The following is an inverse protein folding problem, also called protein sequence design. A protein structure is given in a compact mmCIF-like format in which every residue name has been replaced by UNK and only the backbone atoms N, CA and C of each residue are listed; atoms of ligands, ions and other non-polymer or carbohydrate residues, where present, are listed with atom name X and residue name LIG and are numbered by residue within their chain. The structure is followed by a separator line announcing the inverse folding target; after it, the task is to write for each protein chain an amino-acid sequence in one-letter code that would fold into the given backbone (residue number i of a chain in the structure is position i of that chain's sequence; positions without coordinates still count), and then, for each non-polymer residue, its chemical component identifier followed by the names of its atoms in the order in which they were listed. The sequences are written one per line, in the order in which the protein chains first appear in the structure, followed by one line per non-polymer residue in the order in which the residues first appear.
data_IF_438736717515
#
_entry.id   IF_438736717515
#
_cell.length_a   1.000
_cell.length_b   1.000
_cell.length_c   1.000
_cell.angle_alpha   90.00
_cell.angle_beta   90.00
_cell.angle_gamma   90.00
#
_symmetry.space_group_name_H-M   'P 1'
#
loop_
_entity.id
_entity.type
_entity.pdbx_description
1 polymer ?
#
# COMPACT_ATOMS: atom_id res chain seq x y z
N UNK A 1 -3.89 27.46 10.17
CA UNK A 1 -2.42 26.68 11.24
C UNK A 1 -2.79 25.43 11.31
N UNK A 2 -1.87 25.04 11.19
CA UNK A 2 -1.53 23.36 11.50
C UNK A 2 -2.06 22.84 12.84
N UNK A 3 -3.08 22.05 13.13
CA UNK A 3 -3.24 21.61 14.11
C UNK A 3 -2.18 21.19 15.15
N UNK A 4 -1.93 21.84 16.64
CA UNK A 4 -0.65 21.51 17.43
C UNK A 4 -1.50 20.44 18.07
N UNK A 5 -1.22 19.03 17.71
CA UNK A 5 -1.85 18.19 18.74
C UNK A 5 -0.68 18.39 19.97
N UNK A 6 -1.22 18.50 21.18
CA UNK A 6 -1.16 18.46 22.82
C UNK A 6 -1.51 17.64 22.86
N UNK A 7 -0.39 16.24 23.73
CA UNK A 7 -1.00 15.14 24.35
C UNK A 7 -1.67 16.16 25.50
N UNK A 8 -2.69 14.72 26.21
CA UNK A 8 -3.19 15.84 27.36
C UNK A 8 -2.61 15.11 28.75
N UNK A 9 -2.30 15.66 29.48
CA UNK A 9 -1.68 15.62 30.98
C UNK A 9 -2.16 14.84 31.44
N UNK A 10 -1.17 13.78 31.97
CA UNK A 10 -2.18 11.95 32.60
C UNK A 10 -2.21 11.48 31.08
N UNK A 11 -2.33 11.96 29.95
CA UNK A 11 -2.15 10.59 29.25
C UNK A 11 -0.87 9.42 29.20
N UNK A 12 -1.17 8.26 28.93
CA UNK A 12 -0.39 7.16 29.28
C UNK A 12 0.92 7.45 27.81
N UNK A 13 2.15 7.21 28.55
CA UNK A 13 3.46 7.78 27.37
C UNK A 13 3.42 6.40 27.30
N UNK A 14 3.35 5.53 26.31
CA UNK A 14 3.27 4.44 25.94
C UNK A 14 5.00 4.35 25.15
N UNK A 15 6.22 3.54 25.72
CA UNK A 15 7.53 3.77 25.12
C UNK A 15 8.07 4.59 24.78
N UNK A 16 9.11 5.41 26.46
CA UNK A 16 9.77 6.48 26.02
C UNK A 16 11.01 5.60 26.20
N UNK A 17 11.47 4.67 25.10
CA UNK A 17 12.90 4.48 24.45
C UNK A 17 12.72 4.02 23.19
N UNK A 18 13.74 4.42 22.40
CA UNK A 18 13.62 3.95 21.09
C UNK A 18 14.43 2.28 20.73
N UNK A 19 14.42 1.23 19.90
CA UNK A 19 14.45 -0.04 19.62
C UNK A 19 15.77 0.30 20.02
N UNK A 20 16.78 1.21 19.28
CA UNK A 20 18.43 1.00 19.03
C UNK A 20 18.85 1.68 21.00
N UNK A 21 18.49 2.29 21.31
CA UNK A 21 18.81 2.88 22.84
C UNK A 21 18.00 0.92 23.70
N UNK A 22 17.22 0.37 23.59
CA UNK A 22 16.41 -0.69 24.41
C UNK A 22 17.82 -2.12 24.03
N UNK A 23 18.42 -1.67 22.33
CA UNK A 23 19.24 -2.71 21.94
C UNK A 23 20.43 -2.66 22.72
N UNK A 24 21.45 -1.59 22.24
CA UNK A 24 22.59 -0.93 23.12
C UNK A 24 22.35 -1.35 24.73
N UNK A 25 21.58 -1.09 25.57
CA UNK A 25 21.22 -1.03 27.12
C UNK A 25 21.08 -3.02 27.40
N UNK A 26 20.41 -3.75 26.37
CA UNK A 26 20.53 -5.35 26.50
C UNK A 26 21.82 -5.50 26.10
N UNK A 27 22.26 -5.43 25.59
CA UNK A 27 23.73 -5.43 24.79
C UNK A 27 24.93 -4.99 26.27
N UNK A 28 24.79 -4.35 26.57
CA UNK A 28 26.12 -3.68 27.93
C UNK A 28 25.30 -4.73 28.96
N UNK A 29 24.23 -5.42 29.45
CA UNK A 29 23.67 -5.80 30.71
C UNK A 29 24.05 -7.60 30.31
N UNK A 30 24.16 -7.53 28.93
CA UNK A 30 24.03 -9.10 28.61
C UNK A 30 25.75 -9.23 28.76
N UNK A 31 26.64 -8.60 28.03
CA UNK A 31 28.50 -8.27 28.22
C UNK A 31 28.89 -7.77 29.26
N UNK A 32 28.04 -8.19 31.12
CA UNK A 32 28.46 -7.43 31.47
C UNK A 32 29.27 -6.12 32.59
N UNK A 33 29.28 -5.44 31.31
CA UNK A 33 29.69 -3.98 31.23
C UNK A 33 28.71 -3.52 32.47
N UNK A 34 27.33 -3.38 32.38
CA UNK A 34 27.06 -2.67 33.45
C UNK A 34 25.93 -3.33 34.65
N UNK A 35 25.68 -3.26 35.81
CA UNK A 35 24.10 -3.91 36.39
C UNK A 35 23.40 -3.45 36.06
N UNK A 36 21.89 -4.36 36.27
CA UNK A 36 20.58 -3.57 35.48
C UNK A 36 20.24 -2.30 36.16
N UNK A 37 20.16 -1.87 37.07
CA UNK A 37 20.43 -0.87 38.11
C UNK A 37 21.30 0.78 37.62
N UNK A 38 22.32 0.44 36.83
CA UNK A 38 23.15 1.36 36.19
C UNK A 38 22.75 1.39 34.77
N UNK A 39 22.58 0.12 33.94
CA UNK A 39 21.53 0.68 33.06
C UNK A 39 20.24 1.44 33.49
N UNK A 40 19.36 0.96 33.92
CA UNK A 40 18.19 1.77 34.42
C UNK A 40 18.38 3.54 34.44
N UNK A 41 19.18 4.06 35.32
CA UNK A 41 19.71 5.02 35.11
C UNK A 41 19.88 5.65 33.93
N UNK A 42 21.06 5.01 33.41
CA UNK A 42 22.14 5.73 32.16
C UNK A 42 21.14 5.73 30.93
N UNK A 43 20.05 4.87 30.52
CA UNK A 43 19.35 4.95 29.61
C UNK A 43 17.87 5.07 29.73
N UNK A 44 17.54 5.11 31.12
CA UNK A 44 15.96 5.77 31.68
C UNK A 44 14.83 4.85 30.75
N UNK A 45 15.36 3.63 31.10
CA UNK A 45 14.91 2.43 30.71
C UNK A 45 13.99 1.57 32.19
N UNK A 46 12.87 1.75 32.59
CA UNK A 46 12.44 0.57 34.35
C UNK A 46 13.35 -0.69 33.94
N UNK A 47 13.92 -0.82 35.27
CA UNK A 47 14.46 -2.06 36.21
C UNK A 47 13.74 -3.43 34.85
N UNK A 48 12.49 -3.50 35.64
CA UNK A 48 11.60 -4.15 35.16
C UNK A 48 11.41 -4.59 33.50
N UNK A 49 11.62 -3.51 32.91
CA UNK A 49 11.19 -3.54 31.28
C UNK A 49 12.85 -4.79 30.87
N UNK A 50 13.74 -4.21 31.26
CA UNK A 50 15.12 -4.79 30.99
C UNK A 50 15.03 -6.24 31.75
N UNK A 51 14.83 -6.84 32.58
CA UNK A 51 14.47 -8.16 33.08
C UNK A 51 13.31 -8.84 32.24
N UNK A 52 12.57 -7.99 31.72
CA UNK A 52 11.48 -8.93 31.10
C UNK A 52 12.56 -8.87 29.64
N UNK A 53 12.59 -8.32 28.93
CA UNK A 53 13.39 -8.11 27.65
C UNK A 53 14.82 -9.36 27.76
N UNK A 54 15.55 -9.10 28.47
CA UNK A 54 16.70 -10.25 28.88
C UNK A 54 16.09 -11.64 29.23
N UNK A 55 14.49 -12.10 29.75
CA UNK A 55 14.33 -13.36 29.89
C UNK A 55 12.75 -13.29 28.99
N UNK A 56 13.32 -12.94 27.83
CA UNK A 56 12.34 -12.98 26.37
C UNK A 56 10.30 -12.69 26.69
N UNK A 57 10.39 -12.32 27.49
CA UNK A 57 9.04 -11.59 27.74
C UNK A 57 8.85 -10.75 27.16
N UNK A 58 6.82 -10.54 26.59
CA UNK A 58 6.89 -10.14 25.82
C UNK A 58 7.69 -9.29 24.25
N UNK A 59 7.67 -10.56 23.67
CA UNK A 59 8.61 -10.12 22.31
C UNK A 59 7.90 -10.64 21.51
N UNK A 60 6.69 -11.22 21.59
CA UNK A 60 5.90 -11.31 20.28
C UNK A 60 5.07 -9.58 20.00
N UNK A 61 4.63 -9.33 19.18
CA UNK A 61 3.76 -7.97 19.02
C UNK A 61 2.49 -7.80 19.49
N UNK A 62 2.33 -6.19 20.26
CA UNK A 62 1.67 -6.77 21.36
C UNK A 62 -0.08 -6.21 20.29
N UNK A 63 -0.73 -6.78 20.60
CA UNK A 63 -2.54 -6.73 19.47
C UNK A 63 -2.41 -8.30 19.81
N UNK A 64 -3.68 -7.91 18.27
CA UNK A 64 -4.21 -9.60 17.91
C UNK A 64 -3.46 -9.89 17.24
N UNK A 65 -2.77 -11.08 16.60
CA UNK A 65 -1.68 -11.81 15.57
C UNK A 65 -2.44 -11.18 14.65
N UNK A 66 -1.63 -11.34 13.56
CA UNK A 66 -1.68 -11.08 11.76
C UNK A 66 -2.41 -12.54 11.35
N UNK A 67 -3.35 -12.24 10.13
CA UNK A 67 -4.57 -13.27 10.08
C UNK A 67 -3.46 -14.16 9.22
N UNK A 68 -2.70 -13.38 8.21
CA UNK A 68 -1.35 -13.81 7.37
C UNK A 68 -0.39 -13.85 8.02
N UNK A 69 0.57 -14.68 7.56
CA UNK A 69 2.16 -15.30 7.90
C UNK A 69 2.87 -13.40 7.00
N UNK A 70 3.76 -13.01 7.49
CA UNK A 70 4.72 -12.45 6.57
C UNK A 70 4.93 -12.93 5.23
N UNK A 71 5.28 -14.35 5.19
CA UNK A 71 5.38 -15.14 3.81
C UNK A 71 3.92 -15.17 2.77
N UNK A 72 3.57 -15.17 3.43
CA UNK A 72 1.62 -15.26 2.62
C UNK A 72 1.48 -13.67 2.25
N UNK A 73 1.45 -12.48 2.93
CA UNK A 73 1.95 -11.01 2.80
C UNK A 73 2.53 -10.78 1.51
N UNK A 74 3.57 -11.46 1.57
CA UNK A 74 4.78 -11.11 0.55
C UNK A 74 4.66 -11.77 -0.54
N UNK A 75 4.14 -13.04 -0.98
CA UNK A 75 3.01 -13.24 -2.34
C UNK A 75 2.23 -12.28 -2.88
N UNK A 76 1.02 -11.88 -1.32
CA UNK A 76 0.02 -10.77 -2.03
C UNK A 76 0.96 -9.67 -2.69
N UNK A 77 1.79 -9.11 -2.06
CA UNK A 77 2.46 -7.78 -2.48
C UNK A 77 3.20 -8.02 -3.96
N UNK A 78 3.65 -9.59 -4.19
CA UNK A 78 4.56 -9.60 -5.38
C UNK A 78 3.34 -9.74 -6.67
N UNK A 79 2.29 -10.34 -6.39
CA UNK A 79 1.22 -10.53 -7.52
C UNK A 79 1.11 -9.03 -7.55
N UNK A 80 0.78 -8.05 -6.47
CA UNK A 80 0.56 -6.79 -7.27
C UNK A 80 1.25 -6.22 -7.41
N UNK A 81 2.63 -5.97 -7.80
CA UNK A 81 3.46 -5.17 -8.68
C UNK A 81 3.91 -5.89 -9.76
N UNK A 82 3.38 -7.37 -10.06
CA UNK A 82 3.38 -7.81 -11.71
C UNK A 82 2.23 -7.67 -12.40
N UNK A 83 0.90 -7.69 -11.62
CA UNK A 83 -0.05 -7.11 -12.23
C UNK A 83 -0.20 -5.23 -12.89
N UNK A 84 0.41 -4.56 -11.74
CA UNK A 84 0.61 -3.20 -12.16
C UNK A 84 1.91 -3.15 -13.10
N UNK A 85 2.98 -4.18 -13.62
CA UNK A 85 3.50 -4.27 -14.68
C UNK A 85 3.20 -4.48 -15.96
N UNK A 86 2.16 -4.87 -15.54
CA UNK A 86 1.09 -5.38 -17.10
C UNK A 86 0.52 -4.50 -16.89
N UNK A 87 -0.19 -3.57 -16.28
CA UNK A 87 -0.76 -2.31 -16.77
C UNK A 87 -2.38 -2.53 -16.26
N UNK A 88 -2.66 -3.84 -15.07
CA UNK A 88 -4.11 -3.72 -14.51
C UNK A 88 -3.59 -3.31 -13.03
N UNK A 89 -3.56 -1.81 -12.74
CA UNK A 89 -3.66 -1.51 -11.28
C UNK A 89 -4.90 -2.21 -10.66
N UNK A 90 -4.57 -3.05 -9.67
CA UNK A 90 -5.24 -3.76 -8.68
C UNK A 90 -5.70 -2.52 -7.48
N UNK A 91 -6.98 -2.55 -7.30
CA UNK A 91 -7.76 -1.85 -6.72
C UNK A 91 -8.08 -2.36 -5.13
N UNK A 92 -8.44 -1.81 -4.28
CA UNK A 92 -8.86 -2.17 -3.11
C UNK A 92 -10.03 -3.36 -2.78
N UNK A 93 -10.99 -3.45 -4.03
CA UNK A 93 -11.98 -4.36 -4.34
C UNK A 93 -11.08 -5.68 -4.69
N UNK A 94 -10.33 -5.44 -5.59
CA UNK A 94 -10.06 -6.83 -6.18
C UNK A 94 -9.38 -7.23 -5.23
N UNK A 95 -8.24 -6.70 -4.63
CA UNK A 95 -7.53 -7.51 -3.51
C UNK A 95 -8.60 -8.03 -2.00
N UNK A 96 -9.91 -7.30 -2.08
CA UNK A 96 -10.77 -8.20 -1.35
C UNK A 96 -10.99 -9.90 -1.86
N UNK A 97 -11.27 -9.90 -2.75
CA UNK A 97 -12.08 -10.84 -3.63
C UNK A 97 -10.73 -11.73 -4.06
N UNK A 98 -9.69 -11.50 -4.33
CA UNK A 98 -8.38 -11.73 -4.15
C UNK A 98 -7.81 -13.15 -2.89
N UNK A 99 -7.81 -11.75 -1.73
CA UNK A 99 -8.00 -12.54 -0.66
C UNK A 99 -9.09 -13.69 -0.42
N UNK A 100 -10.09 -13.35 -0.35
CA UNK A 100 -11.55 -13.96 -0.38
C UNK A 100 -11.33 -15.77 -1.03
N UNK A 101 -11.21 -15.44 -2.12
CA UNK A 101 -10.54 -16.85 -3.36
C UNK A 101 -9.74 -17.26 -2.46
N UNK A 102 -8.50 -16.85 -2.01
CA UNK A 102 -7.45 -17.76 -1.98
C UNK A 102 -7.95 -18.27 -0.29
N UNK A 103 -8.44 -17.57 0.57
CA UNK A 103 -8.94 -17.98 1.98
C UNK A 103 -9.96 -19.37 1.56
N UNK A 104 -10.91 -18.90 0.69
CA UNK A 104 -11.71 -20.13 0.24
C UNK A 104 -11.08 -21.35 -0.56
N UNK A 105 -10.03 -21.04 -1.08
CA UNK A 105 -9.68 -22.47 -1.67
C UNK A 105 -8.92 -23.05 -1.07
N UNK A 106 -8.19 -22.00 0.17
CA UNK A 106 -7.39 -22.95 1.11
C UNK A 106 -8.17 -23.60 2.19
N UNK A 107 -9.58 -23.34 2.39
CA UNK A 107 -11.00 -23.68 2.80
C UNK A 107 -10.63 -23.49 4.56
N UNK A 108 -10.13 -21.79 4.79
CA UNK A 108 -9.65 -21.37 5.86
C UNK A 108 -10.84 -20.59 6.32
N UNK A 109 -11.69 -20.67 7.07
CA UNK A 109 -12.74 -19.46 7.60
C UNK A 109 -11.86 -18.37 9.12
N UNK A 110 -12.34 -17.31 8.60
CA UNK A 110 -11.41 -16.39 9.79
C UNK A 110 -13.16 -15.68 10.00
N UNK A 111 -12.90 -15.90 11.08
CA UNK A 111 -14.02 -15.94 12.31
C UNK A 111 -14.63 -14.19 12.26
N UNK A 112 -14.20 -13.35 11.96
CA UNK A 112 -14.01 -11.72 11.74
C UNK A 112 -14.35 -11.06 10.37
N UNK A 113 -14.00 -11.86 9.73
CA UNK A 113 -14.95 -11.34 8.24
C UNK A 113 -15.78 -12.03 7.64
N UNK A 114 -16.90 -11.01 7.28
CA UNK A 114 -18.34 -11.93 7.15
C UNK A 114 -17.60 -12.59 5.60
N UNK A 115 -17.97 -14.12 5.52
CA UNK A 115 -17.81 -14.93 4.04
C UNK A 115 -16.67 -14.98 4.03
N UNK A 116 -15.37 -14.84 4.37
CA UNK A 116 -14.62 -14.66 4.11
C UNK A 116 -13.54 -13.07 3.77
N UNK A 117 -14.83 -12.11 3.30
CA UNK A 117 -14.73 -10.89 2.70
C UNK A 117 -14.42 -10.03 4.09
N UNK A 118 -12.80 -9.11 3.99
CA UNK A 118 -12.63 -7.59 4.37
C UNK A 118 -13.89 -6.83 4.27
N UNK A 119 -14.83 -7.15 5.90
CA UNK A 119 -15.98 -6.56 6.33
C UNK A 119 -15.48 -4.95 7.09
N UNK A 120 -14.64 -3.88 5.80
CA UNK A 120 -14.94 -2.56 6.43
C UNK A 120 -14.68 -1.82 5.18
N UNK A 121 -15.67 -1.89 4.34
CA UNK A 121 -15.64 -0.28 3.71
C UNK A 121 -15.60 0.92 4.67
N UNK A 122 -14.61 1.25 4.79
CA UNK A 122 -14.52 2.80 5.32
C UNK A 122 -15.67 3.54 4.57
N UNK A 123 -16.43 4.02 4.49
CA UNK A 123 -17.26 4.69 3.82
C UNK A 123 -16.69 5.70 3.84
N UNK A 124 -16.16 6.35 3.19
CA UNK A 124 -15.28 7.77 2.80
C UNK A 124 -16.45 8.40 3.45
N UNK A 125 -16.29 8.69 4.55
CA UNK A 125 -17.73 9.73 5.15
C UNK A 125 -17.67 11.08 3.93
N UNK A 126 -19.09 11.59 3.44
CA UNK A 126 -19.06 12.19 2.94
C UNK A 126 -18.65 13.72 3.12
N UNK A 127 -18.48 13.89 4.29
CA UNK A 127 -17.88 15.04 4.94
C UNK A 127 -15.94 14.94 4.25
N UNK A 128 -15.50 13.47 4.70
CA UNK A 128 -13.97 13.86 4.54
C UNK A 128 -13.64 13.59 3.17
N UNK A 129 -14.53 13.49 2.32
CA UNK A 129 -14.44 13.03 0.55
C UNK A 129 -14.02 14.39 -0.30
N UNK A 130 -14.18 15.67 0.22
CA UNK A 130 -13.68 16.79 -0.53
C UNK A 130 -12.23 17.02 -0.13
N UNK A 131 -11.82 17.20 0.94
CA UNK A 131 -10.34 17.35 1.23
C UNK A 131 -9.60 16.06 1.03
N UNK A 132 -10.11 15.01 0.89
CA UNK A 132 -8.92 13.79 0.31
C UNK A 132 -9.23 14.27 -1.48
N UNK A 133 -9.93 14.43 -2.44
CA UNK A 133 -10.16 14.15 -3.05
C UNK A 133 -9.33 15.59 -4.10
N UNK A 134 -9.59 16.16 -2.83
CA UNK A 134 -8.14 17.72 -3.19
C UNK A 134 -7.09 17.65 -2.72
N UNK A 135 -6.51 16.99 -1.82
CA UNK A 135 -5.16 16.27 -1.49
C UNK A 135 -4.91 15.46 -2.84
N UNK A 136 -6.16 14.44 -3.56
CA UNK A 136 -5.26 13.89 -5.05
C UNK A 136 -4.73 14.65 -5.68
N UNK A 137 -5.87 15.32 -5.63
CA UNK A 137 -5.92 16.36 -7.17
C UNK A 137 -4.29 17.14 -6.87
N UNK A 138 -4.29 17.32 -6.25
CA UNK A 138 -3.01 18.05 -5.91
C UNK A 138 -1.59 17.86 -5.90
N UNK A 139 -1.49 15.97 -5.54
CA UNK A 139 -0.87 15.27 -5.49
C UNK A 139 -0.18 14.64 -6.86
N UNK A 140 -1.55 14.37 -7.79
CA UNK A 140 -1.64 14.30 -9.05
C UNK A 140 -1.40 15.10 -10.13
N UNK A 141 -1.43 16.10 -10.30
CA UNK A 141 -1.60 17.22 -10.85
C UNK A 141 -0.48 17.07 -12.40
N UNK A 142 0.86 17.21 -11.38
CA UNK A 142 1.96 16.86 -12.33
C UNK A 142 1.90 15.52 -13.78
N UNK A 143 1.24 14.81 -13.13
CA UNK A 143 0.84 13.37 -13.92
C UNK A 143 -0.55 13.52 -14.51
N UNK A 144 -1.23 13.64 -13.64
CA UNK A 144 -2.95 13.84 -14.03
C UNK A 144 -3.09 14.12 -15.74
N UNK A 145 -2.60 14.69 -16.42
CA UNK A 145 -2.89 14.94 -17.84
C UNK A 145 -2.41 14.02 -18.15
N UNK A 146 -1.13 13.39 -18.50
CA UNK A 146 -0.79 12.52 -18.86
C UNK A 146 -1.65 10.99 -18.90
N UNK A 147 -1.99 10.99 -17.42
CA UNK A 147 -2.80 9.63 -17.28
C UNK A 147 -4.00 9.47 -17.94
N UNK A 148 -4.77 10.81 -17.64
CA UNK A 148 -5.86 10.81 -18.07
C UNK A 148 -5.96 10.50 -19.80
N UNK A 149 -4.78 11.10 -20.31
CA UNK A 149 -4.48 10.78 -21.95
C UNK A 149 -4.33 9.13 -22.30
N UNK A 150 -3.54 8.64 -21.62
CA UNK A 150 -3.48 7.21 -21.60
C UNK A 150 -4.91 6.51 -21.80
N UNK A 151 -5.45 6.43 -20.55
CA UNK A 151 -7.07 5.78 -20.73
C UNK A 151 -7.77 6.29 -21.62
N UNK A 152 -7.83 7.59 -22.11
CA UNK A 152 -8.46 7.78 -23.28
C UNK A 152 -8.26 7.16 -24.52
N UNK A 153 -6.81 7.10 -24.43
CA UNK A 153 -6.20 6.23 -25.57
C UNK A 153 -6.80 4.95 -25.56
N UNK A 154 -6.79 3.97 -24.32
CA UNK A 154 -6.91 2.99 -24.26
C UNK A 154 -8.04 2.71 -24.74
N UNK A 155 -9.16 3.48 -24.63
CA UNK A 155 -10.55 3.52 -24.46
C UNK A 155 -11.22 3.44 -26.40
N UNK A 156 -9.90 4.17 -27.31
CA UNK A 156 -10.15 4.90 -28.16
C UNK A 156 -10.86 6.24 -28.91
N UNK A 157 -11.30 6.36 -27.24
CA UNK A 157 -12.41 7.83 -27.17
C UNK A 157 -11.57 9.19 -26.82
N UNK A 158 -10.52 9.66 -26.80
CA UNK A 158 -9.58 10.57 -27.49
C UNK A 158 -8.32 10.34 -28.61
N UNK A 159 -8.83 11.24 -29.83
CA UNK A 159 -8.29 11.08 -31.16
C UNK A 159 -7.38 12.07 -31.16
N UNK A 160 -6.47 12.44 -32.24
CA UNK A 160 -6.32 11.98 -33.63
C UNK A 160 -5.24 11.49 -34.11
N UNK A 161 -4.26 11.35 -34.02
CA UNK A 161 -3.06 10.78 -34.99
C UNK A 161 -3.79 9.58 -35.84
N UNK A 162 -3.50 10.99 -37.24
CA UNK A 162 -3.91 10.04 -38.53
C UNK A 162 -2.77 9.51 -38.72
N UNK A 163 -1.84 9.29 -38.51
CA UNK A 163 -0.70 7.85 -38.81
C UNK A 163 -0.37 6.84 -37.63
N UNK A 164 -1.42 7.09 -36.78
CA UNK A 164 -1.14 5.63 -35.22
C UNK A 164 -2.37 4.86 -35.73
N UNK A 165 -3.79 6.19 -36.83
CA UNK A 165 -4.72 5.37 -37.56
C UNK A 165 -4.66 4.58 -38.70
N UNK A 166 -3.65 5.01 -39.74
CA UNK A 166 -3.21 4.82 -40.52
C UNK A 166 -1.89 3.50 -40.66
N UNK A 167 -1.37 3.27 -39.37
CA UNK A 167 -0.80 2.10 -39.21
C UNK A 167 -1.28 0.76 -38.82
N UNK A 168 -2.45 1.48 -38.39
CA UNK A 168 -3.61 -0.38 -37.48
C UNK A 168 -4.34 -0.30 -38.90
N UNK A 169 -4.84 0.23 -39.80
CA UNK A 169 -5.44 -0.41 -40.93
C UNK A 169 -4.44 -1.58 -42.05
N UNK A 170 -5.18 -2.51 -42.65
CA UNK A 170 -4.31 -3.74 -43.24
C UNK A 170 -3.76 -3.40 -44.55
N UNK A 171 -3.81 -1.83 -44.84
CA UNK A 171 -3.13 -1.55 -46.26
C UNK A 171 -2.03 -0.60 -46.18
N UNK A 172 -1.56 -0.33 -45.26
CA UNK A 172 0.03 0.61 -45.56
C UNK A 172 0.77 0.82 -46.09
N UNK A 173 0.89 -1.21 -46.22
CA UNK A 173 2.07 -1.51 -47.77
C UNK A 173 1.22 -1.70 -48.78
N UNK A 174 0.03 -1.90 -49.31
CA UNK A 174 -0.54 -1.85 -50.52
C UNK A 174 -1.73 -0.60 -51.00
N UNK A 175 -1.52 0.68 -51.32
CA UNK A 175 -2.04 1.17 -52.03
C UNK A 175 -1.21 1.77 -53.24
N UNK A 176 -1.45 1.22 -53.80
CA UNK A 176 -1.19 0.74 -55.02
C UNK A 176 -1.88 2.37 -55.75
N UNK A 177 -0.94 2.99 -56.87
CA UNK A 177 -1.82 3.95 -57.34
C UNK A 177 -3.62 4.05 -57.85
N UNK A 178 -4.00 2.89 -57.65
CA UNK A 178 -5.00 2.92 -58.98
C UNK A 178 -6.79 3.13 -57.57
N UNK A 179 -6.21 3.23 -57.06
CA UNK A 179 -7.44 3.53 -56.14
C UNK A 179 -7.66 4.81 -55.74
N UNK A 180 -6.95 5.71 -56.13
CA UNK A 180 -6.75 7.62 -56.27
C UNK A 180 -7.41 7.61 -57.38
N UNK A 181 -7.09 7.11 -58.31
CA UNK A 181 -8.35 7.83 -59.41
C UNK A 181 -9.83 7.30 -59.85
N UNK A 182 -9.88 6.06 -59.04
CA UNK A 182 -11.29 5.36 -58.42
C UNK A 182 -12.17 6.95 -58.09
N UNK A 183 -11.59 7.93 -57.61
CA UNK A 183 -12.76 9.34 -56.80
C UNK A 183 -12.65 10.49 -57.82
N UNK A 184 -12.35 10.20 -58.48
CA UNK A 184 -12.33 11.17 -59.60
C UNK A 184 -13.30 11.62 -60.56
N UNK A 185 -13.70 10.45 -60.89
CA UNK A 185 -15.01 10.65 -62.12
C UNK A 185 -16.25 10.28 -61.34
N UNK A 186 -17.32 10.82 -60.37
CA UNK A 186 -17.97 11.36 -60.49
C UNK A 186 -18.73 12.20 -59.41
#
# INVERSE_FOLDING_TARGET
MPNKYKQTVGSRLYKNYTEHTLQRCLLAVKTKQMTQQEAEKAFKIPRLTIINKLKAHHVQPVGRPTVFTEPEENNFVGDIHVMSEYGFPIDKTDLKFIIKSYLDRNGRHVKFFNNNLLSKITILQKQSFPGLLKKLLDVLEPTLKTTLQNGFRKCDIFPCGVEELLNRLPNALNASSSVKESFIEH
#
